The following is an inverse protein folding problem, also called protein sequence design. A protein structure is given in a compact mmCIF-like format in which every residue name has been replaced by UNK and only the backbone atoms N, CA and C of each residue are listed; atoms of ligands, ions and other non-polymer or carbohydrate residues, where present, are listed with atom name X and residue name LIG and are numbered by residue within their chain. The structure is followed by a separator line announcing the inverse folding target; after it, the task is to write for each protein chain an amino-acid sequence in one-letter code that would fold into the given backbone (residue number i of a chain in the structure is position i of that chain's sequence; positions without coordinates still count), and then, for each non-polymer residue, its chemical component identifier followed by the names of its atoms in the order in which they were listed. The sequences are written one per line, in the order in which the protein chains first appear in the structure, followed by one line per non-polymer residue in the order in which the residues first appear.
data_IF_317928309597
#
_entry.id   IF_317928309597
#
_cell.length_a   1.000
_cell.length_b   1.000
_cell.length_c   1.000
_cell.angle_alpha   90.00
_cell.angle_beta   90.00
_cell.angle_gamma   90.00
#
_symmetry.space_group_name_H-M   'P 1'
#
loop_
_entity.id
_entity.type
_entity.pdbx_description
1 polymer ?
#
# COMPACT_ATOMS: atom_id res chain seq x y z
N UNK A 1 7.60 -4.69 8.57
CA UNK A 1 8.16 -4.75 7.33
C UNK A 1 6.66 -3.83 6.63
N UNK A 2 6.60 -2.56 6.14
CA UNK A 2 5.80 -1.75 5.86
C UNK A 2 5.45 -2.02 4.26
N UNK A 3 4.39 -2.06 4.31
CA UNK A 3 3.63 -2.56 2.93
C UNK A 3 4.63 -1.54 1.40
N UNK A 4 5.04 -1.71 0.60
CA UNK A 4 5.42 -1.07 -0.35
C UNK A 4 3.94 -0.32 -0.91
N UNK A 5 4.45 0.35 -1.57
CA UNK A 5 3.07 1.58 -2.48
C UNK A 5 2.84 0.26 -3.57
N UNK A 6 1.53 -0.34 -3.73
CA UNK A 6 0.89 -1.17 -4.88
C UNK A 6 1.34 -0.35 -6.27
N UNK A 7 1.66 -0.91 -7.39
CA UNK A 7 2.07 -0.17 -9.00
C UNK A 7 0.74 0.12 -9.58
N UNK A 8 0.48 1.41 -9.99
CA UNK A 8 -0.39 1.61 -11.48
C UNK A 8 0.91 1.05 -12.31
N UNK A 9 0.11 0.75 -13.34
CA UNK A 9 0.70 0.10 -14.64
C UNK A 9 1.88 1.01 -15.41
N UNK A 10 3.08 1.07 -15.27
CA UNK A 10 3.87 1.49 -15.24
C UNK A 10 4.97 2.81 -14.75
N UNK A 11 4.45 2.84 -13.53
CA UNK A 11 5.03 2.95 -12.11
C UNK A 11 5.73 1.83 -11.60
N UNK A 12 6.83 2.36 -11.14
CA UNK A 12 8.05 1.46 -10.07
C UNK A 12 8.39 1.55 -8.75
N UNK A 13 7.85 0.64 -7.93
CA UNK A 13 7.43 1.14 -6.51
C UNK A 13 8.86 1.55 -5.78
N UNK A 14 9.02 2.44 -5.10
CA UNK A 14 10.22 2.41 -4.57
C UNK A 14 11.50 3.04 -5.18
N UNK A 15 10.98 3.29 -6.37
CA UNK A 15 12.17 4.07 -7.49
C UNK A 15 12.54 4.97 -7.37
N UNK A 16 13.38 5.53 -6.12
CA UNK A 16 13.93 6.91 -5.56
C UNK A 16 14.72 7.62 -6.48
N UNK A 17 15.32 6.87 -7.30
CA UNK A 17 16.73 8.12 -8.59
C UNK A 17 16.04 8.03 -9.78
N UNK A 18 14.65 7.59 -10.26
CA UNK A 18 14.61 7.79 -11.28
C UNK A 18 14.64 6.88 -12.56
N UNK A 19 15.59 6.12 -12.20
CA UNK A 19 15.84 4.51 -13.05
C UNK A 19 15.23 3.69 -13.73
N UNK A 20 13.95 3.57 -13.48
CA UNK A 20 12.76 2.66 -13.91
C UNK A 20 12.82 1.40 -12.88
N UNK A 21 13.41 1.63 -11.25
CA UNK A 21 14.34 0.33 -10.81
C UNK A 21 13.58 0.13 -9.35
N UNK A 22 12.90 -0.33 -9.00
CA UNK A 22 13.33 -0.36 -7.25
C UNK A 22 14.36 -0.19 -6.74
N UNK A 23 13.94 -0.04 -5.80
CA UNK A 23 15.23 -0.14 -4.44
C UNK A 23 14.91 0.08 -3.30
N UNK A 24 15.76 -0.26 -2.28
CA UNK A 24 16.07 -0.48 -0.90
C UNK A 24 15.56 0.42 -0.24
N UNK A 25 14.78 0.29 1.04
CA UNK A 25 14.58 1.10 2.26
C UNK A 25 14.56 0.48 3.51
N UNK A 26 15.64 1.20 3.90
CA UNK A 26 15.71 0.57 5.45
C UNK A 26 15.65 1.67 6.40
N UNK A 27 14.91 1.71 7.51
CA UNK A 27 14.96 2.41 8.70
C UNK A 27 15.49 1.59 10.25
N UNK A 28 16.28 2.50 10.84
CA UNK A 28 16.65 2.02 12.10
C UNK A 28 15.42 2.15 13.26
N UNK A 29 15.33 1.02 13.63
CA UNK A 29 14.10 1.47 14.54
C UNK A 29 14.80 2.30 15.76
N UNK A 30 16.18 2.12 16.14
CA UNK A 30 16.75 2.05 17.47
C UNK A 30 17.10 3.90 17.53
N UNK A 31 17.79 3.97 16.32
CA UNK A 31 18.19 5.75 15.93
C UNK A 31 17.30 6.27 15.60
N UNK A 32 16.01 5.57 14.62
CA UNK A 32 15.53 6.34 13.43
C UNK A 32 16.01 7.20 12.03
N UNK A 33 16.99 6.14 12.06
CA UNK A 33 18.12 6.52 10.67
C UNK A 33 17.60 5.77 9.71
N UNK A 34 17.28 6.63 8.40
CA UNK A 34 16.69 6.17 7.08
C UNK A 34 17.43 5.80 6.19
N UNK A 35 18.23 4.65 5.22
CA UNK A 35 19.14 4.40 4.56
C UNK A 35 18.23 3.96 3.22
N UNK A 36 18.89 4.07 2.48
CA UNK A 36 18.14 3.63 0.72
C UNK A 36 19.66 3.20 0.25
N UNK A 37 19.61 2.15 -0.69
CA UNK A 37 20.12 1.31 -1.44
C UNK A 37 19.61 1.30 -2.89
N UNK A 38 20.15 2.03 -3.67
CA UNK A 38 19.89 1.84 -5.82
C UNK A 38 20.14 0.29 -6.02
N UNK A 39 19.22 -0.14 -6.73
CA UNK A 39 19.38 -1.29 -7.01
C UNK A 39 19.46 -1.79 -8.50
N UNK A 40 20.43 -2.57 -8.73
CA UNK A 40 20.23 -3.14 -10.26
C UNK A 40 20.03 -4.38 -10.80
N UNK A 41 18.89 -5.05 -10.32
CA UNK A 41 18.70 -6.52 -10.37
C UNK A 41 18.95 -6.61 -8.95
N UNK A 42 19.89 -7.49 -8.68
CA UNK A 42 20.09 -8.34 -7.39
C UNK A 42 21.39 -7.42 -6.82
N UNK A 43 22.53 -6.49 -7.58
CA UNK A 43 23.16 -5.75 -6.88
C UNK A 43 22.81 -4.09 -6.57
N UNK A 44 24.11 -3.84 -5.38
CA UNK A 44 23.42 -2.60 -4.67
C UNK A 44 24.81 -1.72 -6.21
N UNK A 45 23.96 -0.91 -6.68
CA UNK A 45 24.41 0.43 -7.54
C UNK A 45 24.77 1.77 -6.66
N UNK A 46 24.30 1.59 -5.96
CA UNK A 46 24.63 2.95 -4.72
C UNK A 46 23.52 3.15 -3.70
N UNK A 47 23.90 3.89 -2.96
CA UNK A 47 23.31 4.18 -1.37
C UNK A 47 23.74 4.68 -0.57
N UNK A 48 23.27 5.01 0.51
CA UNK A 48 23.75 5.99 1.83
C UNK A 48 22.46 6.35 2.93
N UNK A 49 22.72 7.20 3.59
CA UNK A 49 21.98 7.30 4.69
C UNK A 49 20.96 8.54 3.74
N UNK A 50 20.05 8.76 4.46
CA UNK A 50 18.74 9.93 4.13
C UNK A 50 19.18 10.43 4.52
N UNK A 51 18.43 10.23 5.73
CA UNK A 51 17.62 10.90 6.72
C UNK A 51 18.32 10.78 8.24
N UNK A 52 17.74 11.35 9.70
CA UNK A 52 18.20 10.98 10.81
C UNK A 52 16.70 11.56 11.62
N UNK A 53 15.79 11.47 11.38
CA UNK A 53 14.48 12.17 11.97
C UNK A 53 14.39 12.19 13.60
N UNK A 54 15.04 11.01 14.01
CA UNK A 54 14.74 10.58 15.38
C UNK A 54 13.93 9.42 15.46
N UNK A 55 14.12 8.59 16.66
CA UNK A 55 12.95 7.48 17.10
C UNK A 55 11.77 7.59 16.64
N UNK A 56 10.92 8.81 17.63
CA UNK A 56 9.77 9.11 17.29
C UNK A 56 8.85 9.29 16.18
N UNK A 57 10.05 9.05 14.60
CA UNK A 57 9.19 9.34 13.39
C UNK A 57 9.32 7.48 12.78
N UNK A 58 8.79 7.36 12.16
CA UNK A 58 8.24 5.73 10.93
C UNK A 58 7.90 6.55 9.93
N UNK A 59 9.03 5.72 8.57
CA UNK A 59 8.50 5.80 7.57
C UNK A 59 6.85 4.98 7.32
N UNK A 60 6.26 5.86 6.92
CA UNK A 60 4.89 5.51 6.92
C UNK A 60 3.94 5.13 5.95
N UNK A 61 4.97 5.73 4.67
CA UNK A 61 4.45 5.39 3.28
C UNK A 61 5.51 5.73 2.38
N UNK A 62 5.94 5.49 1.06
CA UNK A 62 5.95 5.78 -0.07
C UNK A 62 5.55 5.91 -1.08
N UNK A 63 6.18 7.47 -1.83
CA UNK A 63 5.37 7.21 -3.19
C UNK A 63 5.57 8.56 -3.90
N UNK A 64 5.60 9.04 -4.96
CA UNK A 64 5.60 10.08 -6.16
C UNK A 64 4.50 10.79 -5.62
N UNK A 65 4.72 12.24 -4.42
CA UNK A 65 4.11 12.47 -3.72
C UNK A 65 3.87 14.38 -4.90
N UNK A 66 5.12 14.48 -5.47
CA UNK A 66 4.96 15.32 -5.87
C UNK A 66 4.87 15.43 -7.78
N UNK A 67 4.77 14.66 -8.23
CA UNK A 67 4.94 14.04 -9.56
C UNK A 67 6.09 14.05 -10.18
N UNK A 68 7.46 14.08 -9.89
CA UNK A 68 8.59 14.43 -10.60
C UNK A 68 9.21 12.95 -10.88
N UNK A 69 8.45 12.03 -10.66
CA UNK A 69 8.68 10.58 -10.91
C UNK A 69 9.60 9.83 -10.28
N UNK A 70 9.88 9.98 -9.32
CA UNK A 70 10.76 9.50 -8.16
C UNK A 70 9.94 8.95 -6.61
N UNK A 71 10.01 8.46 -6.61
CA UNK A 71 9.94 7.73 -5.07
C UNK A 71 9.93 9.15 -4.09
N UNK A 72 9.31 9.32 -3.28
CA UNK A 72 9.20 10.09 -1.93
C UNK A 72 9.09 9.36 -0.70
N UNK A 73 9.42 9.83 0.46
CA UNK A 73 9.01 9.76 1.64
C UNK A 73 7.99 10.40 2.46
N UNK A 74 6.90 9.22 2.97
CA UNK A 74 6.20 10.05 4.36
C UNK A 74 6.63 9.47 5.20
N UNK A 75 6.44 10.56 6.13
CA UNK A 75 7.05 10.01 7.61
C UNK A 75 5.47 10.84 8.41
N UNK A 76 5.44 9.36 9.74
CA UNK A 76 4.36 10.21 10.86
C UNK A 76 5.46 9.72 11.65
N UNK A 77 5.12 10.93 13.24
CA UNK A 77 5.66 10.99 14.33
C UNK A 77 4.40 9.99 14.90
N UNK A 78 4.82 9.11 16.25
CA UNK A 78 4.19 7.78 16.25
C UNK A 78 3.51 8.70 17.63
N UNK A 79 4.32 9.72 18.33
CA UNK A 79 3.81 10.32 19.54
C UNK A 79 2.98 11.54 19.32
N UNK A 80 2.96 12.09 18.13
CA UNK A 80 2.22 13.40 17.91
C UNK A 80 0.83 13.09 16.70
N UNK A 81 1.28 12.05 15.99
CA UNK A 81 0.61 11.80 14.43
C UNK A 81 0.84 12.57 13.51
N UNK A 82 1.64 13.78 13.39
CA UNK A 82 1.85 14.64 12.14
C UNK A 82 2.71 13.93 10.97
N UNK A 83 2.58 14.34 10.07
CA UNK A 83 2.69 13.89 8.74
C UNK A 83 3.89 15.05 8.49
N UNK A 84 5.15 14.20 8.01
CA UNK A 84 6.10 15.08 7.19
C UNK A 84 6.49 14.12 5.90
N UNK A 85 6.96 15.25 4.96
CA UNK A 85 7.59 14.33 3.69
C UNK A 85 9.06 14.94 3.71
N UNK A 86 9.54 13.87 2.98
CA UNK A 86 11.26 14.18 2.50
C UNK A 86 10.64 13.75 0.79
N UNK A 87 11.60 14.96 -0.03
CA UNK A 87 11.39 14.78 -1.35
C UNK A 87 12.64 13.97 -1.83
N UNK A 88 12.98 13.10 -2.62
CA UNK A 88 14.15 12.71 -2.68
C UNK A 88 14.63 12.29 -4.16
N UNK A 89 15.86 12.96 -4.51
CA UNK A 89 16.44 12.45 -5.77
C UNK A 89 17.68 11.43 -5.17
N UNK A 90 17.16 10.42 -4.96
CA UNK A 90 18.03 9.13 -4.74
C UNK A 90 17.99 9.03 -3.12
N UNK A 91 19.88 9.39 -2.84
CA UNK A 91 20.09 9.97 -0.75
C UNK A 91 19.64 10.95 -1.00
N UNK A 92 19.82 12.32 -1.97
CA UNK A 92 19.36 13.54 -1.79
C UNK A 92 17.97 14.22 -1.20
N UNK A 93 17.34 15.03 -0.19
CA UNK A 93 16.75 15.52 -0.08
C UNK A 93 16.71 16.80 -0.81
N UNK A 94 15.79 16.55 -1.93
CA UNK A 94 15.56 18.06 -2.57
C UNK A 94 14.41 18.85 -2.11
N UNK A 95 13.48 18.01 -1.31
CA UNK A 95 12.41 19.33 -0.65
C UNK A 95 11.47 18.34 0.17
N UNK A 96 10.97 19.27 0.85
CA UNK A 96 10.04 18.25 2.11
C UNK A 96 9.35 19.59 2.96
N UNK A 97 8.65 18.74 4.27
CA UNK A 97 7.51 19.56 5.18
C UNK A 97 6.63 19.02 5.70
N UNK A 98 5.87 19.74 6.84
CA UNK A 98 4.79 19.33 7.47
C UNK A 98 3.67 19.10 6.25
N UNK A 99 2.91 17.89 6.44
CA UNK A 99 2.19 17.69 5.34
C UNK A 99 0.44 18.08 6.52
N UNK A 100 0.64 17.29 7.47
CA UNK A 100 -0.91 16.87 8.17
C UNK A 100 -0.27 16.35 9.73
N UNK A 101 -0.73 17.34 10.64
CA UNK A 101 -1.58 16.73 11.96
C UNK A 101 -2.52 16.16 12.34
N UNK A 102 -2.99 14.74 11.42
CA UNK A 102 -4.51 14.20 11.56
C UNK A 102 -4.34 13.47 13.32
N UNK A 103 -3.27 13.40 14.39
CA UNK A 103 -3.30 13.20 15.51
C UNK A 103 -3.18 11.32 15.47
N UNK A 104 -2.99 10.88 17.11
CA UNK A 104 -2.49 9.70 16.96
C UNK A 104 -3.47 8.31 16.61
N UNK A 105 -4.44 8.38 16.44
CA UNK A 105 -5.71 7.37 16.24
C UNK A 105 -5.64 7.77 14.56
N UNK A 106 -4.99 8.15 13.80
CA UNK A 106 -5.18 8.38 12.33
C UNK A 106 -3.80 7.88 12.15
N UNK A 107 -3.77 6.73 11.28
CA UNK A 107 -2.92 5.60 11.07
C UNK A 107 -2.85 5.96 9.40
N UNK A 108 -1.26 6.30 9.05
CA UNK A 108 -0.97 5.93 7.12
C UNK A 108 -1.77 4.56 6.90
N UNK A 109 -2.47 4.46 6.14
CA UNK A 109 -3.02 2.89 5.50
C UNK A 109 -2.90 2.76 4.18
N UNK A 110 -2.18 3.61 3.30
CA UNK A 110 -1.83 3.55 1.95
C UNK A 110 -1.03 4.74 1.08
N UNK A 111 -0.51 4.56 0.28
CA UNK A 111 -0.07 5.87 -0.80
C UNK A 111 -0.20 5.37 -1.82
N UNK A 112 -1.09 5.93 -2.42
CA UNK A 112 -1.17 5.49 -3.82
C UNK A 112 -1.79 6.43 -4.79
N UNK A 113 -1.95 6.83 -6.24
CA UNK A 113 -2.55 7.33 -6.84
C UNK A 113 -4.69 7.44 -7.01
N UNK A 114 -4.86 7.72 -5.97
CA UNK A 114 -6.34 7.24 -5.95
C UNK A 114 -7.30 8.06 -6.67
N UNK A 115 -6.91 9.38 -7.04
CA UNK A 115 -8.18 10.58 -8.38
C UNK A 115 -7.02 10.52 -9.55
N UNK A 116 -6.25 9.79 -9.90
CA UNK A 116 -5.62 9.72 -11.28
C UNK A 116 -4.87 10.75 -12.01
N UNK A 117 -4.08 11.60 -10.69
CA UNK A 117 -3.64 12.74 -11.23
C UNK A 117 -2.18 12.86 -11.46
N UNK A 118 -1.69 11.07 -11.41
CA UNK A 118 -0.14 10.80 -11.21
C UNK A 118 0.50 11.05 -9.83
N UNK A 119 0.21 11.54 -9.06
CA UNK A 119 0.87 12.16 -7.70
C UNK A 119 0.17 10.48 -6.39
N UNK A 120 1.19 9.96 -6.05
CA UNK A 120 1.18 9.37 -4.85
C UNK A 120 -0.33 10.25 -3.83
N UNK A 121 -1.20 9.89 -3.50
CA UNK A 121 -1.86 10.58 -2.38
C UNK A 121 -1.83 9.83 -1.11
N UNK A 122 -1.98 9.95 0.16
CA UNK A 122 -2.37 9.73 1.59
C UNK A 122 -3.73 9.21 1.66
N UNK A 123 -3.41 7.74 2.01
CA UNK A 123 -5.35 6.80 2.22
C UNK A 123 -4.80 6.82 4.31
N UNK A 124 -5.48 7.67 5.03
CA UNK A 124 -5.61 7.23 6.41
C UNK A 124 -6.74 6.70 7.30
N UNK A 125 -6.49 5.65 8.38
CA UNK A 125 -7.42 4.91 8.62
C UNK A 125 -7.66 5.17 10.24
N UNK A 126 -9.09 5.73 11.09
CA UNK A 126 -8.42 5.41 12.28
C UNK A 126 -9.17 4.42 12.94
N UNK A 127 -7.81 4.21 13.98
CA UNK A 127 -7.41 2.88 14.61
C UNK A 127 -8.88 2.93 15.52
N UNK A 128 -9.47 3.70 16.03
CA UNK A 128 -10.67 3.60 17.00
C UNK A 128 -12.05 3.48 16.23
N UNK A 129 -12.40 3.67 15.31
CA UNK A 129 -13.51 4.02 14.35
C UNK A 129 -13.35 2.91 12.97
N UNK A 130 -12.30 2.76 12.15
CA UNK A 130 -12.49 2.06 11.24
C UNK A 130 -12.55 3.07 9.89
N UNK A 131 -12.63 4.52 10.22
CA UNK A 131 -12.90 5.22 9.32
C UNK A 131 -11.76 5.42 8.69
N UNK A 132 -12.01 5.90 6.98
CA UNK A 132 -10.83 5.95 5.87
C UNK A 132 -11.46 7.62 5.13
N UNK A 133 -9.94 7.91 5.16
CA UNK A 133 -9.98 9.41 4.80
C UNK A 133 -8.78 9.25 3.72
N UNK A 134 -8.96 10.48 3.33
CA UNK A 134 -8.35 10.62 2.22
C UNK A 134 -7.86 12.17 1.62
N UNK A 135 -5.82 11.83 1.59
CA UNK A 135 -5.51 13.21 1.65
C UNK A 135 -4.72 13.45 -0.08
N UNK A 136 -5.59 14.15 -0.74
CA UNK A 136 -5.29 14.46 -2.28
C UNK A 136 -3.93 15.44 -2.41
N UNK A 137 -3.10 14.76 -2.69
CA UNK A 137 -1.23 15.36 -2.99
C UNK A 137 -0.99 15.84 -4.05
N UNK A 138 -0.33 17.35 -3.60
CA UNK A 138 0.47 17.81 -5.04
C UNK A 138 1.91 18.50 -4.00
N UNK A 139 2.92 17.11 -3.74
CA UNK A 139 3.84 17.63 -3.07
C UNK A 139 3.51 17.44 -1.30
N UNK A 140 4.07 18.36 -1.15
CA UNK A 140 3.82 18.64 0.86
C UNK A 140 2.38 19.67 0.65
N UNK A 141 1.64 19.84 -0.02
CA UNK A 141 0.58 20.54 0.25
C UNK A 141 -0.85 19.19 -0.05
N UNK A 142 -1.41 19.53 0.75
CA UNK A 142 -3.23 18.80 0.22
C UNK A 142 -3.88 19.55 -0.58
N UNK A 143 -3.97 19.01 -1.71
CA UNK A 143 -4.76 19.62 -2.82
C UNK A 143 -6.47 19.48 -2.43
N UNK A 144 -7.25 17.83 -2.22
CA UNK A 144 -7.94 17.82 -1.82
C UNK A 144 -8.42 16.75 -1.58
N UNK A 145 -9.53 15.67 -0.87
CA UNK A 145 -9.72 15.10 0.30
C UNK A 145 -11.13 14.69 0.70
N UNK A 146 -10.92 14.09 1.46
CA UNK A 146 -12.27 14.00 2.55
C UNK A 146 -12.33 12.31 2.95
N UNK A 147 -13.64 11.98 3.62
CA UNK A 147 -13.95 11.06 4.35
C UNK A 147 -14.30 9.77 2.93
N UNK A 148 -13.66 8.78 3.02
CA UNK A 148 -13.93 7.71 2.19
C UNK A 148 -14.92 6.74 1.85
N UNK A 149 -14.71 5.77 3.31
CA UNK A 149 -15.88 4.87 3.72
C UNK A 149 -16.01 4.60 5.32
N UNK A 150 -16.31 3.92 5.82
CA UNK A 150 -16.36 3.67 7.43
C UNK A 150 -16.63 2.09 7.51
N UNK A 151 -15.87 1.21 7.24
CA UNK A 151 -16.09 -0.17 6.96
C UNK A 151 -15.51 -0.45 8.47
N UNK A 152 -15.27 -0.29 9.57
CA UNK A 152 -15.41 -0.28 11.04
C UNK A 152 -14.22 -1.04 11.56
N UNK A 153 -13.98 -1.27 12.84
CA UNK A 153 -13.08 -1.78 13.20
C UNK A 153 -12.26 -2.54 12.97
N UNK A 154 -13.19 -4.04 12.49
CA UNK A 154 -13.00 -5.04 12.07
C UNK A 154 -12.14 -4.97 10.69
N UNK A 155 -12.21 -4.25 9.80
CA UNK A 155 -11.81 -4.30 8.84
C UNK A 155 -10.51 -3.40 8.24
N UNK A 156 -9.62 -4.05 7.89
CA UNK A 156 -8.00 -3.28 7.87
C UNK A 156 -7.78 -3.19 6.11
N UNK A 157 -6.85 -2.42 6.13
CA UNK A 157 -6.46 -2.46 5.17
C UNK A 157 -5.31 -2.64 4.34
N UNK A 158 -5.31 -3.57 3.56
CA UNK A 158 -4.68 -4.81 3.11
C UNK A 158 -3.96 -4.66 1.70
N UNK A 159 -4.19 -3.57 1.15
CA UNK A 159 -3.33 -3.22 0.14
C UNK A 159 -4.53 -2.07 -0.72
N UNK A 160 -3.41 -1.65 -1.66
CA UNK A 160 -4.09 -0.33 -2.55
C UNK A 160 -3.85 -0.35 -3.98
N UNK A 161 -3.51 -1.21 -4.42
CA UNK A 161 -3.04 -1.07 -6.12
C UNK A 161 -4.12 -0.76 -7.09
N UNK A 162 -4.07 -0.85 -7.78
CA UNK A 162 -5.27 -0.75 -9.39
C UNK A 162 -5.83 -2.18 -9.45
N UNK A 163 -6.71 -2.76 -8.81
CA UNK A 163 -7.66 -4.05 -8.97
C UNK A 163 -8.43 -3.81 -10.19
N UNK A 164 -9.10 -3.10 -10.58
CA UNK A 164 -9.74 -2.77 -11.47
C UNK A 164 -9.50 -2.22 -13.12
N UNK A 165 -8.20 -1.82 -13.05
CA UNK A 165 -7.51 -1.55 -14.73
C UNK A 165 -7.78 -0.91 -14.90
N UNK A 166 -8.19 0.56 -13.94
CA UNK A 166 -8.71 1.97 -14.14
C UNK A 166 -7.40 3.44 -14.35
N UNK A 167 -6.60 2.23 -13.73
CA UNK A 167 -5.57 3.23 -14.13
C UNK A 167 -5.31 4.35 -12.35
N UNK A 168 -6.44 3.60 -11.42
CA UNK A 168 -6.27 4.28 -10.05
C UNK A 168 -5.85 3.06 -9.28
N UNK A 169 -5.28 3.65 -7.68
CA UNK A 169 -5.19 2.82 -6.31
C UNK A 169 -6.87 3.29 -6.26
N UNK A 170 -6.90 1.39 -5.86
CA UNK A 170 -7.93 0.96 -5.24
C UNK A 170 -7.87 1.00 -3.77
N UNK A 171 -8.84 0.26 -3.12
CA UNK A 171 -9.14 -0.37 -1.44
C UNK A 171 -8.64 -1.74 -1.67
N UNK A 172 -7.80 -2.90 -1.16
CA UNK A 172 -8.23 -3.82 -0.40
C UNK A 172 -8.21 -4.08 0.93
N UNK A 173 -9.60 -4.18 1.38
CA UNK A 173 -9.47 -4.31 2.73
C UNK A 173 -9.57 -6.01 3.19
N UNK A 174 -9.44 -6.08 4.49
CA UNK A 174 -9.67 -7.69 5.03
C UNK A 174 -10.64 -7.59 6.73
N UNK A 175 -11.03 -8.50 6.43
CA UNK A 175 -11.79 -8.51 7.93
C UNK A 175 -10.87 -9.43 8.68
N UNK A 176 -10.24 -9.13 10.25
CA UNK A 176 -9.70 -9.52 11.16
C UNK A 176 -10.36 -10.74 11.69
N UNK A 177 -11.56 -10.64 11.77
CA UNK A 177 -12.20 -11.84 12.48
C UNK A 177 -12.93 -13.00 11.29
N UNK A 178 -12.90 -12.47 10.03
CA UNK A 178 -13.22 -13.55 9.14
C UNK A 178 -12.03 -13.71 8.12
N UNK A 179 -11.15 -13.41 8.02
CA UNK A 179 -10.30 -13.15 6.70
C UNK A 179 -10.52 -13.23 5.47
N UNK A 180 -11.88 -12.49 5.42
CA UNK A 180 -12.68 -11.83 4.04
C UNK A 180 -11.70 -10.95 3.44
N UNK A 181 -11.52 -11.04 2.13
CA UNK A 181 -10.93 -9.81 1.40
C UNK A 181 -12.52 -9.04 0.68
N UNK A 182 -12.37 -7.80 0.70
CA UNK A 182 -13.26 -6.81 0.28
C UNK A 182 -12.40 -5.41 -0.54
N UNK A 183 -13.28 -5.14 -1.60
CA UNK A 183 -12.46 -4.46 -2.89
C UNK A 183 -13.66 -3.47 -2.70
N UNK A 184 -13.23 -2.07 -2.47
CA UNK A 184 -13.51 -0.79 -3.03
C UNK A 184 -12.29 -0.38 -4.15
N UNK A 185 -13.39 0.17 -5.23
CA UNK A 185 -12.70 1.16 -6.06
C UNK A 185 -13.14 2.46 -6.38
N UNK A 186 -12.10 3.26 -6.76
CA UNK A 186 -11.99 4.55 -6.18
C UNK A 186 -11.94 5.62 -7.70
N UNK A 187 -12.77 6.67 -7.20
CA UNK A 187 -12.01 8.17 -7.77
C UNK A 187 -12.01 9.26 -6.95
N UNK A 188 -11.15 9.20 -6.60
CA UNK A 188 -10.45 10.40 -5.18
C UNK A 188 -11.07 9.44 -4.05
N UNK A 189 -12.22 10.29 -3.52
CA UNK A 189 -13.16 9.90 -2.24
C UNK A 189 -13.87 9.34 -2.46
N UNK A 190 -14.24 9.42 -3.85
CA UNK A 190 -15.83 8.33 -4.39
C UNK A 190 -15.58 6.73 -4.58
N UNK A 191 -16.07 5.71 -4.06
CA UNK A 191 -16.44 4.79 -4.45
C UNK A 191 -16.97 4.42 -5.46
N UNK A 192 -16.23 3.93 -6.69
CA UNK A 192 -17.45 4.27 -8.11
C UNK A 192 -17.92 2.40 -8.21
N UNK A 193 -16.83 1.44 -7.07
CA UNK A 193 -17.97 0.09 -7.10
C UNK A 193 -17.17 -0.86 -5.68
N UNK A 194 -17.57 -1.40 -5.99
CA UNK A 194 -17.56 -2.62 -4.30
C UNK A 194 -17.58 -3.64 -4.70
N UNK A 195 -17.03 -4.57 -3.84
CA UNK A 195 -16.94 -6.64 -4.53
C UNK A 195 -16.44 -7.28 -3.52
N UNK A 196 -16.64 -8.24 -3.06
CA UNK A 196 -15.75 -9.69 -2.33
C UNK A 196 -15.23 -10.02 -3.28
N UNK A 197 -13.79 -10.49 -2.62
CA UNK A 197 -12.63 -10.82 -3.85
C UNK A 197 -12.77 -12.16 -3.33
N UNK A 198 -12.20 -12.63 -1.80
CA UNK A 198 -12.05 -13.95 -1.86
C UNK A 198 -12.17 -14.29 -0.22
N UNK A 199 -12.41 -15.48 0.64
CA UNK A 199 -12.21 -15.82 1.69
C UNK A 199 -11.47 -16.11 1.65
N UNK A 200 -9.95 -16.35 2.39
CA UNK A 200 -9.19 -17.32 2.26
C UNK A 200 -8.96 -17.50 4.09
N UNK A 201 -9.66 -17.40 4.94
CA UNK A 201 -9.77 -17.45 6.04
C UNK A 201 -8.78 -16.61 6.97
N UNK A 202 -8.68 -16.99 8.44
CA UNK A 202 -7.62 -15.92 9.12
C UNK A 202 -6.31 -16.27 8.90
N UNK A 203 -6.05 -17.63 9.06
CA UNK A 203 -4.44 -18.03 8.83
C UNK A 203 -3.65 -17.48 7.45
N UNK A 204 -4.55 -16.89 6.43
CA UNK A 204 -4.03 -15.90 5.35
C UNK A 204 -4.00 -15.03 5.53
N UNK A 205 -2.82 -14.25 5.06
CA UNK A 205 -2.27 -12.66 5.07
C UNK A 205 -1.97 -12.05 3.71
N UNK A 206 -2.76 -10.85 3.43
CA UNK A 206 -2.29 -10.22 1.91
C UNK A 206 -0.89 -9.68 2.39
N UNK A 207 0.40 -10.32 1.65
CA UNK A 207 1.63 -9.88 1.59
C UNK A 207 2.57 -9.33 0.56
N UNK A 208 1.51 -9.18 -0.48
CA UNK A 208 1.90 -8.16 -1.33
C UNK A 208 0.34 -8.00 -2.25
N UNK A 209 0.56 -6.99 -2.73
CA UNK A 209 0.01 -6.79 -3.62
C UNK A 209 0.81 -5.74 -5.67
N UNK A 210 0.32 -6.42 -6.48
CA UNK A 210 0.74 -5.62 -7.90
C UNK A 210 0.68 -6.59 -9.11
N UNK A 211 0.51 -6.37 -10.41
CA UNK A 211 0.29 -6.75 -11.69
C UNK A 211 1.22 -7.93 -12.15
N UNK A 212 0.99 -8.89 -11.12
CA UNK A 212 2.25 -10.23 -11.36
C UNK A 212 2.40 -10.76 -12.52
N UNK A 213 1.01 -11.17 -13.45
CA UNK A 213 0.80 -11.44 -14.21
C UNK A 213 0.42 -10.54 -15.92
N UNK A 214 0.56 -9.67 -15.52
CA UNK A 214 1.37 -8.81 -16.81
C UNK A 214 0.09 -8.39 -17.53
N UNK A 215 -1.29 -8.35 -17.09
CA UNK A 215 -2.72 -8.02 -17.62
C UNK A 215 -3.40 -6.29 -17.75
N UNK A 216 -2.30 -5.63 -16.40
CA UNK A 216 -2.38 -3.99 -16.54
C UNK A 216 -3.26 -4.15 -14.66
N UNK A 217 -3.84 -5.01 -14.37
CA UNK A 217 -4.16 -5.08 -12.77
C UNK A 217 -3.42 -5.63 -11.79
N UNK A 218 -3.73 -5.36 -10.15
CA UNK A 218 -2.86 -5.52 -9.46
C UNK A 218 -3.94 -7.00 -8.69
N UNK A 219 -2.85 -7.65 -9.02
CA UNK A 219 -2.96 -9.29 -8.30
C UNK A 219 -2.69 -8.60 -6.89
N UNK A 220 -3.32 -10.24 -6.14
CA UNK A 220 -2.92 -10.40 -4.57
C UNK A 220 -2.09 -11.39 -4.37
N UNK A 221 -0.93 -11.31 -3.54
CA UNK A 221 0.09 -12.56 -2.80
C UNK A 221 -0.08 -12.95 -1.26
N UNK A 222 -0.68 -14.14 -1.11
CA UNK A 222 -1.21 -14.19 0.18
C UNK A 222 -0.37 -14.86 1.38
N UNK A 223 -0.14 -15.09 2.44
CA UNK A 223 0.92 -15.94 2.38
C UNK A 223 -0.06 -16.78 4.30
N UNK A 224 0.13 -17.84 4.06
CA UNK A 224 -0.22 -18.79 5.02
C UNK A 224 0.48 -18.57 6.57
N UNK A 225 0.17 -17.78 7.51
CA UNK A 225 0.86 -17.47 8.92
C UNK A 225 1.46 -18.92 9.73
N UNK A 226 0.67 -19.98 9.32
CA UNK A 226 0.85 -21.69 9.91
C UNK A 226 1.73 -22.29 9.20
N UNK A 227 1.95 -22.10 7.49
CA UNK A 227 2.87 -23.14 7.02
C UNK A 227 3.34 -22.18 6.18
N UNK A 228 3.63 -20.90 6.06
CA UNK A 228 4.72 -20.23 5.57
C UNK A 228 3.62 -20.30 4.01
N UNK A 229 3.11 -21.21 3.53
CA UNK A 229 3.00 -21.14 2.25
C UNK A 229 2.44 -19.78 1.57
N UNK A 230 2.96 -19.78 -0.13
CA UNK A 230 2.42 -18.49 -0.81
C UNK A 230 1.38 -18.78 -1.30
N UNK A 231 0.62 -18.01 -1.82
CA UNK A 231 -0.49 -18.17 -2.93
C UNK A 231 -0.99 -16.42 -3.17
N UNK A 232 -0.81 -16.60 -4.94
CA UNK A 232 -1.29 -15.85 -5.46
C UNK A 232 -2.64 -15.67 -6.04
N UNK A 233 -3.22 -15.03 -5.31
CA UNK A 233 -4.56 -13.92 -6.12
C UNK A 233 -4.97 -13.54 -7.56
N UNK A 234 -5.56 -13.84 -8.47
CA UNK A 234 -5.68 -13.09 -10.05
C UNK A 234 -7.22 -12.41 -9.70
N UNK A 235 -6.75 -10.74 -10.35
CA UNK A 235 -7.70 -10.22 -9.99
C UNK A 235 -8.88 -10.28 -11.30
N UNK A 236 -8.41 -11.11 -12.26
CA UNK A 236 -9.10 -11.51 -13.84
C UNK A 236 -9.51 -12.70 -13.90
N UNK A 237 -9.31 -13.44 -13.65
CA UNK A 237 -9.76 -14.35 -14.18
C UNK A 237 -11.30 -15.43 -13.27
N UNK A 238 -11.90 -15.50 -13.40
CA UNK A 238 -13.47 -16.18 -13.13
C UNK A 238 -12.67 -17.10 -12.11
N UNK A 239 -13.60 -16.70 -10.87
CA UNK A 239 -13.22 -17.59 -9.36
C UNK A 239 -11.95 -18.84 -9.46
N UNK A 240 -10.95 -18.09 -9.61
CA UNK A 240 -9.81 -18.55 -8.75
C UNK A 240 -10.37 -19.20 -7.61
N UNK A 241 -10.32 -20.50 -7.32
CA UNK A 241 -10.54 -20.72 -5.91
C UNK A 241 -9.83 -20.55 -5.17
N UNK A 242 -10.70 -20.14 -3.69
CA UNK A 242 -10.12 -19.64 -2.34
C UNK A 242 -8.33 -20.61 -2.17
N UNK A 243 -7.14 -20.32 -1.53
CA UNK A 243 -6.20 -20.54 -1.32
C UNK A 243 -6.36 -22.47 -0.59
N UNK A 244 -5.96 -23.53 -1.09
CA UNK A 244 -6.00 -24.41 0.18
C UNK A 244 -6.30 -24.27 1.58
N UNK A 245 -7.17 -25.11 1.88
CA UNK A 245 -7.64 -25.03 3.69
C UNK A 245 -8.16 -23.53 3.60
N UNK A 246 -8.92 -22.86 2.60
CA UNK A 246 -9.95 -22.45 2.86
C UNK A 246 -10.99 -22.44 3.23
N UNK A 247 -12.05 -21.86 4.42
CA UNK A 247 -13.44 -22.32 4.37
C UNK A 247 -14.43 -21.84 3.39
N UNK A 248 -15.15 -23.12 2.84
CA UNK A 248 -15.63 -23.53 1.67
C UNK A 248 -14.96 -23.97 0.44
N UNK A 249 -13.57 -24.49 0.69
CA UNK A 249 -12.55 -24.74 -0.21
C UNK A 249 -13.06 -26.12 -0.17
N UNK A 250 -14.16 -26.97 -0.19
CA UNK A 250 -14.69 -28.29 -0.60
C UNK A 250 -14.44 -28.91 -2.18
N UNK A 251 -13.74 -29.57 -2.44
CA UNK A 251 -13.48 -30.61 -3.22
C UNK A 251 -15.17 -30.69 -3.60
N UNK A 252 -15.70 -30.69 -4.76
CA UNK A 252 -16.56 -31.31 -5.10
C UNK A 252 -15.58 -32.66 -5.89
N UNK A 253 -15.36 -33.64 -5.00
CA UNK A 253 -15.17 -34.97 -5.43
C UNK A 253 -16.83 -35.68 -6.45
N UNK A 254 -16.77 -35.38 -7.46
CA UNK A 254 -17.52 -36.08 -8.96
C UNK A 254 -16.60 -37.34 -8.50
N UNK A 255 -17.84 -38.06 -7.96
CA UNK A 255 -18.15 -39.70 -7.56
C UNK A 255 -18.59 -40.22 -9.13
N UNK A 256 -17.99 -40.70 -9.93
CA UNK A 256 -18.81 -41.38 -11.21
C UNK A 256 -20.02 -42.37 -10.80
N UNK A 257 -20.75 -41.89 -11.85
CA UNK A 257 -22.10 -42.57 -12.24
C UNK A 257 -22.68 -42.72 -13.63
#
# INVERSE_FOLDING_TARGET
MFPPAPLLAGKVANDFNGDGKSDLLLQNTGSGVIWQYQLNGTAISGGGSVAGPGIDWKVAGTGDYNGDGKSDLLLRNDTTGVLWQYQLNGTAISGGGSVAGPGTDWKVAGSGDYNGDGKSDILLRSDSTGALWQYQMNGTAIAGGGSVAGPGTDWKVAGNGDYNGDGKSDILLRSDSTGMLWQYQLNGTTISGSAGVTNPGTDWKVVGDGDYNGDGKSDILLRNDSTGMLWEYQMNRGTRPPPPGAPGGGRTRGGPG
#
